data_IF_726659201439
#
_entry.id   IF_726659201439
#
_cell.length_a   1.000
_cell.length_b   1.000
_cell.length_c   1.000
_cell.angle_alpha   90.00
_cell.angle_beta   90.00
_cell.angle_gamma   90.00
#
_symmetry.space_group_name_H-M   'P 1'
#
loop_
_entity.id
_entity.type
_entity.pdbx_description
1 polymer ?
#
# COMPACT_ATOMS: atom_id res chain seq x y z
N UNK A 1 13.66 47.75 50.65
CA UNK A 1 14.03 45.91 50.66
C UNK A 1 12.15 45.98 51.01
N UNK A 2 11.75 44.79 49.71
CA UNK A 2 9.97 44.29 49.75
C UNK A 2 10.23 43.64 48.61
N UNK A 3 10.49 42.32 49.59
CA UNK A 3 10.60 40.94 48.97
C UNK A 3 9.34 40.33 48.20
N UNK A 4 9.38 39.95 46.81
CA UNK A 4 8.50 39.71 46.21
C UNK A 4 8.12 37.92 46.65
N UNK A 5 6.92 37.54 46.76
CA UNK A 5 6.76 36.43 46.95
C UNK A 5 6.03 35.63 45.78
N UNK A 6 6.84 34.65 45.06
CA UNK A 6 6.25 34.09 44.06
C UNK A 6 5.68 32.58 44.22
N UNK A 7 3.98 33.13 44.21
CA UNK A 7 3.45 31.77 44.76
C UNK A 7 3.35 30.52 43.60
N UNK A 8 4.28 29.54 43.84
CA UNK A 8 4.31 28.36 42.43
C UNK A 8 2.94 27.97 42.69
N UNK A 9 1.97 27.48 41.90
CA UNK A 9 0.94 26.69 41.95
C UNK A 9 1.70 25.26 41.11
N UNK A 10 1.76 24.78 41.90
CA UNK A 10 2.41 23.19 41.87
C UNK A 10 0.92 22.37 41.38
N UNK A 11 1.19 22.74 39.89
CA UNK A 11 -0.49 21.65 38.85
C UNK A 11 0.31 19.81 39.76
N UNK A 12 -0.25 19.54 40.76
CA UNK A 12 -0.01 17.93 40.90
C UNK A 12 -0.37 17.44 39.59
N UNK A 13 0.39 16.79 38.62
CA UNK A 13 0.28 15.89 37.75
C UNK A 13 0.21 14.76 38.39
N UNK A 14 -0.76 13.97 38.67
CA UNK A 14 -0.87 12.79 38.62
C UNK A 14 -0.22 11.66 37.71
N UNK A 15 0.29 11.67 37.52
CA UNK A 15 0.99 10.82 36.59
C UNK A 15 0.54 9.16 36.78
N UNK A 16 -0.06 8.82 36.03
CA UNK A 16 -0.81 7.65 36.52
C UNK A 16 0.17 6.48 35.72
N UNK A 17 1.30 6.33 35.90
CA UNK A 17 1.93 5.49 35.33
C UNK A 17 1.15 3.80 35.25
N UNK A 18 0.70 3.54 34.08
CA UNK A 18 0.11 2.52 33.74
C UNK A 18 0.71 1.54 33.72
N UNK A 19 1.35 0.72 34.83
CA UNK A 19 1.76 -0.27 35.31
C UNK A 19 1.51 -1.09 34.11
N UNK A 20 2.95 -1.54 33.34
CA UNK A 20 3.24 -2.95 32.64
C UNK A 20 2.67 -4.44 33.41
N UNK A 21 2.05 -5.00 33.41
CA UNK A 21 1.31 -5.97 33.64
C UNK A 21 2.22 -7.06 32.79
N UNK A 22 2.42 -7.86 33.55
CA UNK A 22 3.03 -9.10 32.58
C UNK A 22 2.05 -10.15 32.40
N UNK A 23 2.21 -10.99 31.56
CA UNK A 23 1.86 -12.19 31.66
C UNK A 23 2.45 -13.10 32.22
N UNK A 24 3.26 -13.78 33.38
CA UNK A 24 3.51 -14.73 33.39
C UNK A 24 3.63 -16.07 33.09
N UNK A 25 3.83 -17.03 32.34
CA UNK A 25 3.18 -18.18 31.92
C UNK A 25 4.34 -18.76 33.51
N UNK A 26 3.44 -20.46 34.23
CA UNK A 26 3.56 -21.03 35.20
C UNK A 26 4.94 -21.72 34.93
N UNK A 27 5.98 -21.66 34.94
CA UNK A 27 7.45 -22.27 34.93
C UNK A 27 7.07 -23.62 35.29
N UNK A 28 5.91 -24.19 35.91
CA UNK A 28 5.73 -26.04 35.99
C UNK A 28 5.43 -26.67 34.95
N UNK A 29 4.82 -25.52 33.52
CA UNK A 29 3.58 -26.15 32.09
C UNK A 29 4.97 -26.75 31.02
N UNK A 30 4.66 -28.13 31.33
CA UNK A 30 5.86 -29.07 30.58
C UNK A 30 5.79 -28.62 29.09
N UNK A 31 4.88 -27.45 27.94
CA UNK A 31 5.00 -27.01 26.85
C UNK A 31 4.69 -25.42 27.41
N UNK A 32 5.41 -24.61 26.60
CA UNK A 32 5.08 -23.35 26.55
C UNK A 32 3.18 -23.32 25.80
N UNK A 33 2.33 -22.37 26.56
CA UNK A 33 0.69 -22.71 25.59
C UNK A 33 0.93 -21.54 24.37
N UNK A 34 -0.01 -22.18 23.65
CA UNK A 34 -0.94 -20.99 22.40
C UNK A 34 -0.72 -19.81 22.69
N UNK A 35 -0.47 -18.30 22.15
CA UNK A 35 -0.29 -17.49 22.92
C UNK A 35 -2.13 -16.02 22.08
N UNK A 36 -3.12 -16.08 22.61
CA UNK A 36 -4.10 -15.27 21.98
C UNK A 36 -3.23 -13.64 21.94
N UNK A 37 -3.73 -12.95 20.93
CA UNK A 37 -2.78 -11.83 20.55
C UNK A 37 -4.26 -11.19 20.18
N UNK A 38 -4.66 -9.91 21.28
CA UNK A 38 -5.12 -8.90 20.88
C UNK A 38 -4.56 -7.82 19.95
N UNK A 39 -5.23 -7.72 18.67
CA UNK A 39 -4.66 -6.52 18.27
C UNK A 39 -5.86 -5.41 17.94
N UNK A 40 -5.43 -4.16 16.98
CA UNK A 40 -6.46 -3.08 16.56
C UNK A 40 -5.42 -2.78 15.37
N UNK A 41 -6.61 -2.27 14.24
CA UNK A 41 -5.93 -1.92 12.72
C UNK A 41 -5.35 -2.83 11.64
N UNK A 42 -5.42 -2.55 10.35
CA UNK A 42 -4.25 -3.33 9.79
C UNK A 42 -3.72 -2.59 8.91
N UNK A 43 -2.33 -2.80 9.00
CA UNK A 43 -1.50 -1.97 8.31
C UNK A 43 -0.72 -1.21 9.30
N UNK A 44 0.20 0.02 8.59
CA UNK A 44 0.94 0.62 9.52
C UNK A 44 0.55 1.41 9.94
N UNK A 45 -0.11 2.08 9.76
CA UNK A 45 -1.60 3.23 10.88
C UNK A 45 -0.96 4.38 9.93
N UNK A 46 0.05 4.75 9.13
CA UNK A 46 0.40 5.97 8.61
C UNK A 46 -0.69 6.80 8.13
N UNK A 47 -0.72 7.99 8.18
CA UNK A 47 -1.43 8.61 6.94
C UNK A 47 -2.94 8.39 6.96
N UNK A 48 -3.76 7.73 6.17
CA UNK A 48 -5.28 7.82 5.78
C UNK A 48 -5.73 6.73 6.12
N UNK A 49 -6.38 6.64 6.97
CA UNK A 49 -6.94 5.29 7.16
C UNK A 49 -8.22 5.00 6.08
N UNK A 50 -8.44 4.11 5.53
CA UNK A 50 -9.18 3.68 3.95
C UNK A 50 -10.84 3.61 5.00
N UNK A 51 -10.91 2.79 5.99
CA UNK A 51 -12.60 2.68 6.62
C UNK A 51 -12.60 3.94 7.55
N UNK A 52 -11.61 4.72 7.83
CA UNK A 52 -11.89 6.49 8.48
C UNK A 52 -11.81 6.80 7.16
N UNK A 53 -12.05 6.82 6.68
CA UNK A 53 -12.14 7.81 4.94
C UNK A 53 -13.48 7.87 4.95
N UNK A 54 -13.89 6.78 4.93
CA UNK A 54 -15.35 6.06 4.74
C UNK A 54 -16.08 6.34 5.92
N UNK A 55 -15.62 6.40 6.91
CA UNK A 55 -16.53 6.93 8.15
C UNK A 55 -16.74 8.22 7.95
N UNK A 56 -15.77 8.71 7.76
CA UNK A 56 -15.39 11.02 7.63
C UNK A 56 -16.94 10.81 6.48
N UNK A 57 -16.43 10.24 5.42
CA UNK A 57 -17.55 10.48 4.11
C UNK A 57 -19.06 9.98 4.76
N UNK A 58 -19.07 9.22 5.46
CA UNK A 58 -20.75 8.45 6.35
C UNK A 58 -21.16 9.53 7.03
N UNK A 59 -20.06 10.24 7.77
CA UNK A 59 -20.56 11.03 8.80
C UNK A 59 -20.37 12.73 8.26
N UNK A 60 -20.78 13.16 6.59
CA UNK A 60 -20.91 14.01 5.88
C UNK A 60 -19.14 15.05 5.24
N UNK A 61 -18.36 14.50 5.83
CA UNK A 61 -17.12 15.47 5.72
C UNK A 61 -17.15 15.41 3.88
N UNK A 62 -16.87 16.75 3.53
CA UNK A 62 -15.88 16.65 2.62
C UNK A 62 -14.45 16.07 2.05
N UNK A 63 -14.26 15.93 1.18
CA UNK A 63 -13.23 15.36 0.34
C UNK A 63 -11.87 16.38 0.93
N UNK A 64 -11.96 17.68 1.20
CA UNK A 64 -10.44 18.35 1.95
C UNK A 64 -10.92 17.96 3.11
N UNK A 65 -11.90 17.93 4.10
CA UNK A 65 -11.95 17.60 5.23
C UNK A 65 -11.36 16.39 5.52
N UNK A 66 -11.71 15.40 4.81
CA UNK A 66 -10.66 14.06 4.81
C UNK A 66 -9.68 13.76 4.63
N UNK A 67 -9.28 14.58 3.25
CA UNK A 67 -7.39 14.49 3.14
C UNK A 67 -6.80 15.64 4.39
N UNK A 68 -7.33 16.69 4.74
CA UNK A 68 -6.66 17.54 6.07
C UNK A 68 -6.58 17.04 6.85
N UNK A 69 -7.49 15.94 7.12
CA UNK A 69 -7.55 15.65 8.47
C UNK A 69 -6.26 14.11 8.26
N UNK A 70 -6.30 13.23 7.35
CA UNK A 70 -5.01 12.25 7.55
C UNK A 70 -3.42 13.38 6.85
N UNK A 71 -3.52 14.04 6.30
CA UNK A 71 -2.37 15.05 5.98
C UNK A 71 -2.51 16.33 6.49
N UNK A 72 -2.36 16.75 7.47
CA UNK A 72 -2.73 17.90 7.91
C UNK A 72 -0.98 18.61 7.70
N UNK A 73 -1.57 19.78 8.00
CA UNK A 73 -0.19 20.77 7.14
C UNK A 73 0.01 21.25 5.77
N UNK A 74 -0.55 19.88 4.65
CA UNK A 74 -0.30 19.87 3.28
C UNK A 74 -1.72 20.93 2.59
N UNK A 75 -0.88 21.24 1.16
CA UNK A 75 -1.86 22.03 0.49
C UNK A 75 -2.08 21.23 -0.61
N UNK A 76 -3.26 21.93 -1.37
CA UNK A 76 -3.88 20.95 -2.64
C UNK A 76 -2.93 21.61 -3.59
N UNK A 77 -2.85 20.19 -4.37
CA UNK A 77 -1.86 21.16 -6.15
C UNK A 77 -2.81 20.42 -7.20
N UNK A 78 -2.04 20.60 -8.47
CA UNK A 78 -2.50 19.23 -9.72
C UNK A 78 -1.00 19.01 -10.01
N UNK A 79 -1.30 17.14 -10.28
CA UNK A 79 0.06 17.14 -11.07
C UNK A 79 -0.44 15.83 -12.27
N UNK A 80 -0.14 15.79 -13.56
CA UNK A 80 -0.66 14.72 -14.13
C UNK A 80 0.88 14.46 -15.13
N UNK A 81 0.41 13.56 -16.54
CA UNK A 81 2.01 12.96 -16.77
C UNK A 81 1.73 11.75 -17.00
N UNK A 82 2.69 10.63 -17.40
CA UNK A 82 2.84 9.64 -17.36
C UNK A 82 3.34 8.58 -15.81
N UNK A 83 2.92 7.62 -16.30
CA UNK A 83 3.81 6.57 -14.80
C UNK A 83 4.12 5.25 -15.34
N UNK A 84 5.48 4.84 -15.08
CA UNK A 84 5.64 3.50 -15.66
C UNK A 84 5.99 2.50 -14.07
N UNK A 85 5.13 1.06 -14.68
CA UNK A 85 5.12 0.74 -13.36
C UNK A 85 5.68 -0.97 -14.19
N UNK A 86 6.10 -1.29 -13.22
CA UNK A 86 6.75 -3.13 -13.53
C UNK A 86 5.84 -3.70 -12.90
N UNK A 87 5.68 -4.62 -13.91
CA UNK A 87 4.77 -5.81 -13.57
C UNK A 87 5.50 -7.33 -13.25
N UNK A 88 5.33 -6.87 -12.19
CA UNK A 88 6.14 -8.30 -11.45
C UNK A 88 5.80 -10.18 -11.94
N UNK A 89 4.36 -9.99 -12.30
CA UNK A 89 4.32 -11.15 -12.46
C UNK A 89 4.22 -11.92 -13.95
N UNK A 90 4.82 -11.39 -14.68
CA UNK A 90 5.87 -11.57 -15.56
C UNK A 90 6.92 -12.13 -15.59
N UNK A 91 7.32 -13.22 -15.81
CA UNK A 91 8.66 -13.83 -15.58
C UNK A 91 9.00 -14.20 -16.56
N UNK A 92 8.50 -14.20 -17.84
CA UNK A 92 9.33 -14.28 -19.50
C UNK A 92 10.33 -13.49 -19.70
N UNK A 93 11.20 -14.59 -20.57
CA UNK A 93 12.31 -13.69 -21.03
C UNK A 93 12.04 -12.53 -21.85
N UNK A 94 10.74 -12.12 -22.16
CA UNK A 94 10.27 -11.54 -23.43
C UNK A 94 9.12 -10.80 -23.09
N UNK A 95 8.44 -9.86 -23.89
CA UNK A 95 7.05 -9.23 -23.66
C UNK A 95 6.27 -9.93 -24.65
N UNK A 96 4.80 -10.43 -24.11
CA UNK A 96 4.28 -11.37 -24.93
C UNK A 96 2.49 -10.91 -24.81
N UNK A 97 2.75 -10.53 -26.51
CA UNK A 97 0.84 -9.85 -26.50
C UNK A 97 -0.08 -10.32 -27.01
N UNK A 98 -1.25 -10.63 -26.78
CA UNK A 98 -2.29 -10.96 -27.70
C UNK A 98 -2.35 -10.08 -29.10
N UNK A 99 -2.26 -10.34 -30.39
CA UNK A 99 -2.78 -9.70 -31.23
C UNK A 99 -4.09 -9.07 -31.25
N UNK A 100 -4.35 -7.65 -31.66
CA UNK A 100 -5.43 -7.05 -31.19
C UNK A 100 -5.27 -5.84 -32.70
N UNK A 101 -6.31 -5.57 -32.76
CA UNK A 101 -6.83 -4.43 -33.67
C UNK A 101 -5.89 -2.92 -33.40
N UNK A 102 -5.02 -2.21 -33.85
CA UNK A 102 -4.55 -1.13 -33.80
C UNK A 102 -3.19 -1.40 -33.04
N UNK A 103 -2.85 -2.36 -32.94
CA UNK A 103 -1.54 -3.02 -32.35
C UNK A 103 -0.19 -2.18 -33.11
N UNK A 104 0.24 -1.40 -32.62
CA UNK A 104 2.00 -1.07 -33.26
C UNK A 104 3.23 -1.40 -31.85
N UNK A 105 4.56 -1.64 -32.54
CA UNK A 105 5.52 -1.92 -31.96
C UNK A 105 6.33 -0.32 -32.20
N UNK A 106 6.88 0.40 -31.08
CA UNK A 106 7.83 0.84 -31.29
C UNK A 106 9.13 1.01 -30.57
N UNK A 107 10.11 1.16 -31.70
CA UNK A 107 11.72 1.15 -31.26
C UNK A 107 11.71 2.34 -30.14
N UNK A 108 12.66 1.72 -29.40
CA UNK A 108 12.98 2.96 -28.10
C UNK A 108 13.76 3.24 -28.54
N UNK A 109 15.17 2.98 -28.82
CA UNK A 109 16.35 3.80 -29.81
C UNK A 109 15.89 5.06 -30.94
N UNK A 110 15.14 4.36 -31.89
CA UNK A 110 14.82 5.23 -32.84
C UNK A 110 13.55 6.38 -32.76
N UNK A 111 12.69 6.00 -31.79
CA UNK A 111 11.65 6.13 -32.06
C UNK A 111 10.33 5.74 -32.43
N UNK A 112 10.70 5.04 -33.94
CA UNK A 112 10.37 4.52 -35.54
C UNK A 112 8.79 3.62 -34.54
N UNK A 113 7.76 3.38 -35.24
CA UNK A 113 6.44 2.95 -35.10
C UNK A 113 6.12 2.06 -36.46
N UNK A 114 6.23 0.53 -35.56
CA UNK A 114 5.62 0.07 -36.81
C UNK A 114 4.31 -0.83 -36.64
N UNK A 115 3.02 -0.87 -37.36
CA UNK A 115 1.92 -1.49 -37.67
C UNK A 115 2.03 -2.58 -37.51
N UNK A 116 1.39 -3.41 -36.58
CA UNK A 116 1.38 -4.92 -36.75
C UNK A 116 0.24 -5.47 -36.98
N UNK A 117 0.45 -6.15 -38.54
CA UNK A 117 -0.86 -6.75 -39.09
C UNK A 117 -1.90 -7.89 -38.37
N UNK A 118 -2.76 -7.97 -38.74
CA UNK A 118 -3.62 -8.81 -38.50
C UNK A 118 -3.47 -10.15 -39.21
N UNK A 119 -3.59 -11.31 -38.83
CA UNK A 119 -4.33 -12.02 -39.40
C UNK A 119 -4.79 -13.05 -38.79
N UNK A 120 -5.74 -13.84 -39.71
CA UNK A 120 -6.73 -15.08 -38.67
C UNK A 120 -6.70 -15.86 -37.93
N UNK A 121 -5.11 -16.09 -38.18
CA UNK A 121 -5.00 -17.31 -38.05
C UNK A 121 -3.15 -16.46 -37.08
N UNK A 122 -3.13 -15.55 -36.32
CA UNK A 122 -2.01 -15.21 -35.50
C UNK A 122 -2.74 -14.48 -34.83
N UNK A 123 -2.26 -15.50 -33.62
CA UNK A 123 -3.11 -14.53 -32.00
C UNK A 123 -1.90 -13.94 -31.29
N UNK A 124 -0.78 -13.97 -31.43
CA UNK A 124 0.23 -13.06 -30.76
C UNK A 124 1.51 -12.51 -31.11
N UNK A 125 1.95 -11.88 -30.22
CA UNK A 125 3.83 -10.98 -30.95
C UNK A 125 4.49 -11.23 -29.68
N UNK A 126 5.44 -11.15 -29.96
CA UNK A 126 6.62 -11.16 -28.83
C UNK A 126 7.72 -9.62 -29.19
N UNK A 127 7.99 -9.60 -27.91
CA UNK A 127 9.65 -8.57 -27.86
C UNK A 127 10.19 -9.25 -27.33
N UNK A 128 11.31 -10.35 -27.63
CA UNK A 128 12.59 -10.90 -27.02
C UNK A 128 13.58 -10.61 -27.18
N UNK A 129 14.50 -11.03 -26.38
CA UNK A 129 16.02 -10.46 -26.40
C UNK A 129 16.68 -11.03 -27.66
N UNK A 130 17.84 -10.46 -28.08
CA UNK A 130 18.04 -10.97 -29.18
C UNK A 130 19.77 -9.85 -29.46
N UNK A 131 20.56 -10.52 -28.40
CA UNK A 131 21.78 -10.51 -28.47
C UNK A 131 21.84 -9.56 -27.04
N UNK A 132 23.30 -8.78 -26.55
CA UNK A 132 23.24 -8.00 -25.61
C UNK A 132 22.60 -6.51 -25.32
N UNK A 133 22.42 -6.09 -26.90
CA UNK A 133 21.71 -4.61 -27.21
C UNK A 133 20.71 -4.55 -28.03
N UNK A 134 20.09 -5.69 -28.29
CA UNK A 134 18.76 -5.56 -29.33
C UNK A 134 17.83 -6.72 -28.58
N UNK A 135 16.71 -6.28 -29.35
CA UNK A 135 15.41 -7.19 -29.44
C UNK A 135 15.03 -7.47 -30.69
N UNK A 136 14.18 -8.59 -30.83
CA UNK A 136 13.70 -9.19 -31.54
C UNK A 136 12.28 -9.36 -31.74
N UNK A 137 11.61 -8.77 -33.12
CA UNK A 137 9.60 -9.39 -32.68
C UNK A 137 9.32 -9.97 -33.46
N UNK A 138 8.54 -10.95 -32.93
CA UNK A 138 7.92 -12.26 -33.51
C UNK A 138 6.18 -12.52 -33.68
N UNK A 139 6.13 -13.11 -34.45
CA UNK A 139 4.33 -13.34 -34.48
C UNK A 139 4.03 -14.69 -34.19
N UNK A 140 3.55 -15.14 -33.74
CA UNK A 140 2.74 -16.99 -33.24
C UNK A 140 1.65 -16.88 -34.31
N UNK A 141 1.47 -17.90 -34.65
CA UNK A 141 0.82 -18.40 -35.67
C UNK A 141 0.21 -19.69 -34.85
N UNK A 142 -1.19 -19.72 -34.43
CA UNK A 142 -1.64 -20.46 -33.58
C UNK A 142 -2.36 -21.93 -34.62
N UNK A 143 -2.53 -21.56 -35.79
CA UNK A 143 -2.91 -23.22 -36.74
C UNK A 143 -1.69 -24.03 -36.87
N UNK A 144 -0.60 -23.19 -36.85
CA UNK A 144 0.98 -23.83 -37.07
C UNK A 144 1.46 -24.10 -35.77
N UNK A 145 1.08 -23.54 -34.64
CA UNK A 145 2.28 -23.21 -33.44
C UNK A 145 3.68 -22.93 -33.67
N UNK A 146 3.88 -22.05 -34.47
CA UNK A 146 4.83 -21.70 -35.18
C UNK A 146 5.45 -20.13 -35.01
N UNK A 147 6.63 -19.91 -34.37
CA UNK A 147 7.13 -18.62 -34.23
C UNK A 147 7.45 -17.96 -35.46
N UNK A 148 7.50 -16.70 -35.97
CA UNK A 148 7.93 -16.59 -37.34
C UNK A 148 9.34 -15.01 -37.00
N UNK A 149 10.11 -14.67 -36.74
CA UNK A 149 10.87 -13.43 -37.27
C UNK A 149 9.94 -12.49 -37.99
N UNK A 150 9.88 -11.40 -36.93
CA UNK A 150 9.07 -10.00 -38.21
C UNK A 150 10.17 -8.95 -38.20
N UNK A 151 10.95 -8.65 -37.32
CA UNK A 151 11.65 -7.83 -37.42
C UNK A 151 13.21 -7.78 -36.21
N UNK A 152 13.75 -7.54 -36.46
CA UNK A 152 15.02 -6.98 -35.32
C UNK A 152 15.20 -5.68 -34.88
N UNK A 153 15.51 -5.05 -33.82
CA UNK A 153 15.25 -3.67 -33.22
C UNK A 153 16.80 -3.60 -32.41
N UNK A 154 18.08 -2.41 -32.56
CA UNK A 154 18.41 -2.13 -31.61
C UNK A 154 17.87 -1.41 -30.30
N UNK A 155 18.24 -1.75 -29.49
CA UNK A 155 17.95 -1.25 -28.24
C UNK A 155 16.44 -2.24 -27.94
N UNK A 156 15.66 -1.51 -27.11
CA UNK A 156 14.49 -2.04 -26.59
C UNK A 156 13.18 -1.21 -27.87
N UNK A 157 12.07 -2.31 -27.10
CA UNK A 157 10.57 -1.98 -28.13
C UNK A 157 9.69 -2.04 -26.90
N UNK A 158 8.80 -1.38 -27.45
CA UNK A 158 7.40 -1.48 -26.37
C UNK A 158 6.35 -1.54 -27.48
N UNK A 159 5.07 -2.47 -27.07
CA UNK A 159 3.72 -2.70 -27.97
C UNK A 159 3.01 -1.23 -27.55
N UNK A 160 2.19 -0.42 -28.25
CA UNK A 160 1.07 0.68 -28.16
C UNK A 160 0.11 0.23 -29.39
N UNK A 161 -0.49 1.91 -29.23
CA UNK A 161 -1.22 1.87 -30.21
C UNK A 161 -2.61 1.30 -29.86
N UNK A 162 -3.50 0.33 -29.42
CA UNK A 162 -4.13 -0.44 -29.21
C UNK A 162 -4.79 0.20 -27.91
N UNK A 163 -6.16 0.55 -27.85
CA UNK A 163 -6.78 0.64 -26.91
C UNK A 163 -6.63 -0.01 -25.58
N UNK A 164 -6.51 -1.15 -25.38
CA UNK A 164 -6.27 -2.28 -24.53
C UNK A 164 -5.55 -3.28 -25.02
N UNK A 165 -4.64 -3.47 -24.58
CA UNK A 165 -3.33 -4.98 -24.46
C UNK A 165 -3.51 -5.98 -23.74
N UNK A 166 -3.60 -6.91 -24.14
CA UNK A 166 -3.35 -8.42 -23.22
C UNK A 166 -2.26 -8.74 -23.19
N UNK A 167 -1.33 -8.53 -21.97
CA UNK A 167 -0.20 -9.32 -21.73
C UNK A 167 -0.75 -10.51 -21.50
N UNK A 168 0.02 -11.96 -22.53
CA UNK A 168 0.43 -13.02 -21.65
C UNK A 168 1.11 -13.53 -20.93
N UNK A 169 1.23 -13.86 -19.61
CA UNK A 169 2.09 -14.24 -18.70
C UNK A 169 2.25 -15.80 -18.89
N UNK A 170 3.26 -16.06 -18.42
CA UNK A 170 4.23 -17.62 -18.18
C UNK A 170 3.35 -18.16 -18.06
N UNK A 171 2.04 -18.58 -17.38
CA UNK A 171 1.15 -19.44 -16.92
C UNK A 171 0.14 -19.69 -18.19
N UNK A 172 -0.02 -18.84 -19.40
CA UNK A 172 -1.17 -18.78 -20.56
C UNK A 172 -2.45 -17.67 -19.89
N UNK A 173 -2.46 -17.14 -19.14
CA UNK A 173 -3.30 -16.32 -18.37
C UNK A 173 -3.23 -14.83 -19.24
N UNK A 174 -4.04 -14.67 -19.36
CA UNK A 174 -4.06 -12.88 -20.14
C UNK A 174 -4.92 -11.65 -18.70
N UNK A 175 -3.47 -10.68 -18.71
CA UNK A 175 -4.07 -9.42 -18.21
C UNK A 175 -4.45 -8.34 -19.14
N UNK A 176 -5.20 -7.59 -19.23
CA UNK A 176 -5.26 -6.38 -20.01
C UNK A 176 -4.35 -5.11 -19.30
N UNK A 177 -3.95 -4.61 -20.16
CA UNK A 177 -3.79 -2.89 -19.80
C UNK A 177 -3.87 -1.84 -20.57
N UNK A 178 -3.78 -0.42 -20.44
CA UNK A 178 -4.06 0.57 -20.97
C UNK A 178 -2.95 0.79 -21.26
N UNK A 179 -2.78 1.48 -22.26
CA UNK A 179 -1.01 2.16 -22.44
C UNK A 179 -0.17 1.42 -23.34
N UNK A 180 0.97 1.65 -23.22
CA UNK A 180 1.79 0.81 -24.11
C UNK A 180 2.21 -0.35 -22.69
N UNK A 181 3.12 -1.82 -23.11
CA UNK A 181 3.74 -2.56 -22.76
C UNK A 181 5.32 -2.47 -23.10
N UNK A 182 6.23 -2.20 -22.26
CA UNK A 182 7.05 -1.65 -22.90
C UNK A 182 8.39 -2.86 -21.84
N UNK A 183 8.88 -3.43 -23.05
CA UNK A 183 10.24 -4.45 -22.85
C UNK A 183 11.41 -3.63 -22.47
N UNK A 184 12.02 -3.67 -21.32
CA UNK A 184 12.59 -2.75 -20.64
C UNK A 184 14.27 -4.25 -20.15
N UNK A 185 15.41 -3.88 -20.52
CA UNK A 185 16.18 -4.60 -19.74
C UNK A 185 16.85 -4.04 -18.57
N UNK A 186 16.88 -4.40 -17.18
CA UNK A 186 16.98 -4.29 -15.96
C UNK A 186 18.22 -5.07 -15.53
N UNK A 187 18.32 -5.80 -15.80
CA UNK A 187 19.16 -6.47 -15.24
C UNK A 187 20.37 -7.36 -15.89
N UNK A 188 20.34 -7.45 -17.40
CA UNK A 188 20.80 -7.82 -18.52
C UNK A 188 20.90 -9.72 -18.53
N UNK A 189 19.77 -10.40 -18.17
CA UNK A 189 19.35 -11.72 -18.43
C UNK A 189 17.59 -11.97 -18.90
N UNK A 190 16.71 -11.19 -18.87
CA UNK A 190 15.50 -11.34 -19.69
C UNK A 190 15.49 -9.65 -19.06
N UNK A 191 14.34 -9.89 -20.39
CA UNK A 191 12.95 -8.42 -20.49
C UNK A 191 12.23 -8.18 -19.29
N UNK A 192 12.26 -7.09 -18.61
CA UNK A 192 11.03 -6.52 -17.30
C UNK A 192 9.98 -5.98 -18.51
N UNK A 193 8.55 -6.46 -18.18
CA UNK A 193 7.91 -5.62 -18.39
C UNK A 193 7.29 -5.01 -17.70
N UNK A 194 7.29 -3.95 -18.20
CA UNK A 194 6.98 -2.19 -17.70
C UNK A 194 5.66 -1.56 -18.38
N UNK A 195 4.74 -1.77 -17.25
CA UNK A 195 3.41 -0.68 -17.98
C UNK A 195 3.63 0.46 -18.04
N UNK A 196 3.60 1.69 -19.16
CA UNK A 196 3.55 2.51 -19.38
C UNK A 196 2.59 3.54 -20.05
N UNK A 197 1.85 4.31 -18.91
CA UNK A 197 0.38 4.98 -19.54
C UNK A 197 0.08 6.29 -18.57
N UNK A 198 -0.67 6.63 -18.86
CA UNK A 198 -1.53 8.46 -18.34
C UNK A 198 -1.76 8.04 -16.54
N UNK A 199 -1.30 8.81 -15.66
CA UNK A 199 -1.67 8.98 -14.41
C UNK A 199 -2.88 8.53 -14.49
N UNK A 200 -3.72 9.13 -14.64
CA UNK A 200 -5.42 8.73 -14.48
C UNK A 200 -5.50 7.46 -14.67
N UNK A 201 -5.34 7.01 -15.76
CA UNK A 201 -5.27 5.94 -16.19
C UNK A 201 -5.26 4.78 -15.38
N UNK A 202 -3.66 4.45 -14.73
CA UNK A 202 -3.42 3.97 -13.90
C UNK A 202 -3.68 4.16 -12.59
N UNK A 203 -4.59 4.57 -12.27
CA UNK A 203 -5.62 4.69 -11.11
C UNK A 203 -6.60 3.62 -11.26
N UNK A 204 -7.14 3.62 -12.21
CA UNK A 204 -8.27 3.43 -12.41
C UNK A 204 -8.14 1.31 -12.07
N UNK A 205 -6.73 1.19 -12.44
CA UNK A 205 -6.15 -0.53 -11.82
C UNK A 205 -5.96 -0.35 -10.59
N UNK A 206 -5.28 0.80 -9.86
CA UNK A 206 -4.91 1.00 -8.41
C UNK A 206 -6.38 1.20 -7.53
N UNK A 207 -7.09 2.16 -7.42
CA UNK A 207 -8.48 2.59 -6.15
C UNK A 207 -9.18 1.12 -6.23
N UNK A 208 -9.49 0.75 -6.92
CA UNK A 208 -10.23 -0.70 -6.60
C UNK A 208 -9.84 -1.77 -6.17
N UNK A 209 -8.16 -1.74 -6.43
CA UNK A 209 -7.60 -2.62 -5.72
C UNK A 209 -7.38 -2.61 -4.08
N UNK A 210 -7.62 -0.97 -3.95
CA UNK A 210 -7.19 -0.57 -2.44
C UNK A 210 -8.53 -0.06 -1.71
N UNK A 211 -9.15 0.35 -2.41
CA UNK A 211 -10.70 0.85 -1.08
C UNK A 211 -11.76 -0.18 -2.14
N UNK A 212 -12.87 -0.53 -1.09
CA UNK A 212 -14.39 -0.91 -1.22
C UNK A 212 -15.10 -0.11 -2.82
N UNK A 213 -15.26 -0.86 -3.35
CA UNK A 213 -15.53 0.35 -5.00
C UNK A 213 -17.46 0.61 -4.53
N UNK A 214 -17.69 -0.06 -3.70
CA UNK A 214 -19.37 0.80 -3.13
C UNK A 214 -19.15 1.87 -1.67
N UNK A 215 -18.16 2.06 -1.45
CA UNK A 215 -17.95 3.40 -0.57
C UNK A 215 -18.38 4.99 -0.95
N UNK A 216 -18.48 5.12 -0.31
CA UNK A 216 -19.17 6.75 -0.21
C UNK A 216 -18.21 7.69 -1.34
N UNK A 217 -18.73 8.20 -2.26
CA UNK A 217 -17.89 9.15 -3.08
C UNK A 217 -16.81 9.67 -2.60
N UNK A 218 -16.89 10.81 -1.52
CA UNK A 218 -16.34 11.44 -0.41
C UNK A 218 -14.79 10.45 -0.17
N UNK A 219 -14.99 9.35 0.26
CA UNK A 219 -13.79 8.08 0.52
C UNK A 219 -12.84 7.61 -0.94
N UNK A 220 -14.18 7.60 -1.77
CA UNK A 220 -12.94 7.05 -3.47
C UNK A 220 -12.29 8.09 -3.48
N UNK A 221 -13.04 9.53 -3.42
CA UNK A 221 -11.94 10.30 -3.87
C UNK A 221 -10.88 10.66 -2.96
N UNK A 222 -11.25 10.92 -1.89
CA UNK A 222 -10.09 10.99 -0.90
C UNK A 222 -8.80 9.87 -0.92
N UNK A 223 -9.43 8.41 -1.33
CA UNK A 223 -8.12 7.71 -1.95
C UNK A 223 -7.81 7.81 -3.24
N UNK A 224 -8.48 8.20 -4.24
CA UNK A 224 -7.95 8.68 -5.67
C UNK A 224 -6.95 9.80 -5.47
N UNK A 225 -6.83 10.84 -4.73
CA UNK A 225 -5.88 12.38 -3.99
C UNK A 225 -4.78 11.17 -3.46
N UNK A 226 -4.93 10.62 -2.84
CA UNK A 226 -3.88 9.75 -1.71
C UNK A 226 -2.90 9.02 -2.59
N UNK A 227 -3.63 8.31 -3.50
CA UNK A 227 -3.09 6.77 -4.46
C UNK A 227 -2.50 7.74 -5.52
N UNK A 228 -2.73 8.78 -6.10
CA UNK A 228 -2.11 9.85 -6.99
C UNK A 228 -1.02 10.70 -6.51
N UNK A 229 -1.11 11.35 -4.96
CA UNK A 229 0.10 11.65 -4.64
C UNK A 229 1.07 10.72 -4.57
N UNK A 230 0.72 9.64 -3.82
CA UNK A 230 1.90 8.43 -3.65
C UNK A 230 2.53 8.14 -4.78
N UNK A 231 1.66 8.34 -6.12
CA UNK A 231 2.36 7.92 -6.96
C UNK A 231 3.52 9.10 -7.90
N UNK A 232 2.65 10.20 -7.46
CA UNK A 232 3.51 11.46 -8.36
C UNK A 232 5.10 11.51 -7.32
N UNK A 233 5.03 11.11 -6.09
CA UNK A 233 5.81 10.69 -4.77
C UNK A 233 7.13 10.06 -5.61
N UNK A 234 7.10 8.75 -5.57
CA UNK A 234 7.91 8.20 -6.34
C UNK A 234 8.39 8.43 -7.94
N UNK A 235 7.48 8.90 -8.68
CA UNK A 235 7.75 9.13 -9.59
C UNK A 235 8.76 9.96 -9.87
N UNK A 236 8.44 11.07 -8.77
CA UNK A 236 9.53 12.03 -9.04
C UNK A 236 10.97 12.13 -8.14
N UNK A 237 11.03 10.62 -7.99
CA UNK A 237 12.50 9.89 -7.01
C UNK A 237 12.72 8.59 -7.89
N UNK A 238 12.21 8.54 -8.91
CA UNK A 238 12.93 7.81 -9.82
C UNK A 238 13.82 7.85 -10.76
N UNK A 239 14.14 8.67 -10.75
CA UNK A 239 15.25 9.55 -11.61
C UNK A 239 16.19 8.30 -12.18
N UNK A 240 16.64 8.45 -13.11
CA UNK A 240 17.48 7.10 -13.73
C UNK A 240 16.85 5.68 -13.65
N UNK A 241 15.82 5.71 -13.20
CA UNK A 241 15.14 3.98 -12.79
C UNK A 241 14.60 3.33 -14.49
N UNK A 242 14.66 2.33 -14.51
CA UNK A 242 13.47 1.89 -15.62
C UNK A 242 11.94 1.99 -14.92
N UNK A 243 11.71 2.11 -14.27
CA UNK A 243 10.32 2.11 -13.80
C UNK A 243 9.92 3.32 -12.73
N UNK A 244 8.98 4.00 -12.40
CA UNK A 244 8.63 4.63 -11.07
C UNK A 244 8.07 3.76 -10.26
N UNK A 245 7.34 2.86 -10.30
CA UNK A 245 6.31 1.66 -9.58
C UNK A 245 6.40 0.78 -9.56
N UNK A 246 6.06 -0.31 -8.56
CA UNK A 246 6.11 -2.03 -8.32
C UNK A 246 4.39 -1.59 -8.74
N UNK A 247 4.20 -3.38 -9.23
CA UNK A 247 2.43 -3.69 -8.98
C UNK A 247 2.07 -4.69 -7.56
N UNK A 248 2.79 -4.56 -6.62
CA UNK A 248 2.82 -5.32 -5.54
C UNK A 248 2.55 -4.18 -4.42
N UNK A 249 2.24 -4.81 -3.29
CA UNK A 249 2.19 -4.19 -1.72
C UNK A 249 3.44 -3.39 -1.37
N UNK A 250 4.91 -3.80 -2.16
CA UNK A 250 5.90 -2.81 -1.49
C UNK A 250 5.35 -1.75 -2.16
N UNK A 251 4.75 -1.48 -3.38
CA UNK A 251 4.52 0.00 -4.13
C UNK A 251 2.67 -0.20 -3.71
N UNK A 252 1.70 0.07 -4.63
CA UNK A 252 0.94 -0.16 -4.73
C UNK A 252 0.06 -1.07 -5.89
N UNK A 253 -0.96 -1.86 -5.19
CA UNK A 253 -1.33 -3.43 -6.08
C UNK A 253 -1.97 -2.50 -7.17
N UNK A 254 -1.51 -2.98 -8.19
CA UNK A 254 -2.06 -2.28 -9.61
C UNK A 254 -2.39 -3.46 -10.22
N UNK A 255 -3.93 -3.76 -10.87
CA UNK A 255 -4.38 -4.84 -11.48
C UNK A 255 -4.64 -4.38 -12.85
N UNK A 256 -4.20 -3.31 -13.69
CA UNK A 256 -4.35 -3.49 -15.12
C UNK A 256 -6.05 -2.96 -14.80
N UNK A 257 -6.52 -3.04 -16.46
CA UNK A 257 -7.88 -2.79 -17.31
C UNK A 257 -8.81 -3.39 -16.65
N UNK A 258 -8.60 -4.91 -16.15
CA UNK A 258 -9.61 -5.56 -15.54
C UNK A 258 -10.00 -5.39 -14.03
N UNK A 259 -9.58 -4.43 -13.74
CA UNK A 259 -9.78 -4.12 -12.44
C UNK A 259 -10.47 -2.67 -12.25
N UNK A 260 -10.77 -2.01 -13.35
CA UNK A 260 -11.66 -1.01 -13.55
C UNK A 260 -12.92 -1.17 -13.20
N UNK A 261 -13.47 -0.15 -12.40
CA UNK A 261 -14.78 0.14 -11.70
C UNK A 261 -15.54 1.44 -11.87
N UNK A 262 -16.89 1.18 -12.57
CA UNK A 262 -17.51 2.56 -12.82
C UNK A 262 -17.30 3.98 -11.09
N UNK A 263 -17.69 3.12 -10.18
CA UNK A 263 -17.44 4.21 -8.94
C UNK A 263 -16.37 4.95 -8.47
N UNK A 264 -15.54 3.84 -8.93
CA UNK A 264 -14.13 4.57 -8.39
C UNK A 264 -13.15 5.36 -9.88
N UNK A 265 -13.60 5.22 -11.12
CA UNK A 265 -13.56 5.67 -12.14
C UNK A 265 -14.05 7.12 -11.88
N UNK A 266 -15.29 7.09 -11.58
CA UNK A 266 -15.78 8.28 -11.42
C UNK A 266 -15.00 9.62 -10.08
N UNK A 267 -14.93 8.92 -8.96
CA UNK A 267 -14.49 9.44 -7.77
C UNK A 267 -12.45 9.87 -8.84
N UNK A 268 -11.77 8.79 -9.27
CA UNK A 268 -10.97 9.64 -9.84
C UNK A 268 -11.06 10.60 -11.27
N UNK A 269 -11.65 10.43 -11.66
CA UNK A 269 -12.42 11.75 -12.86
C UNK A 269 -12.64 13.28 -12.14
N UNK A 270 -13.75 12.90 -10.66
CA UNK A 270 -13.95 13.94 -10.10
C UNK A 270 -12.45 14.61 -9.15
N UNK A 271 -11.50 13.92 -9.13
CA UNK A 271 -10.30 14.78 -8.14
C UNK A 271 -9.10 14.74 -9.35
N UNK A 272 -9.61 14.65 -10.65
CA UNK A 272 -8.39 14.53 -11.73
C UNK A 272 -6.94 15.69 -11.61
N UNK A 273 -5.47 15.13 -11.64
CA UNK A 273 -4.89 15.62 -10.94
C UNK A 273 -4.50 16.05 -9.95
N UNK A 274 -5.62 16.04 -8.49
CA UNK A 274 -5.48 16.77 -7.24
C UNK A 274 -4.27 15.74 -6.72
N UNK A 275 -3.57 16.78 -5.82
CA UNK A 275 -2.35 15.81 -5.47
C UNK A 275 -2.31 16.57 -3.94
N UNK A 276 -1.69 16.23 -2.73
CA UNK A 276 -1.09 17.07 -1.66
C UNK A 276 0.35 17.20 -1.63
N UNK A 277 0.78 18.15 -1.56
CA UNK A 277 1.94 19.15 -1.42
C UNK A 277 2.31 19.15 0.04
N UNK A 278 3.39 19.13 0.76
CA UNK A 278 3.96 19.62 1.89
C UNK A 278 5.03 20.38 1.63
N UNK A 279 5.40 22.16 1.78
CA UNK A 279 6.80 22.79 0.86
C UNK A 279 6.69 22.75 -0.15
N UNK A 280 5.79 23.00 -0.99
CA UNK A 280 5.96 22.80 -2.72
C UNK A 280 6.22 21.56 -3.08
N UNK A 281 6.70 20.37 -2.26
CA UNK A 281 6.79 18.84 -3.00
C UNK A 281 5.86 18.23 -2.59
N UNK A 282 5.34 17.03 -3.58
CA UNK A 282 4.57 16.02 -3.06
C UNK A 282 4.73 15.15 -1.85
N UNK A 283 3.56 14.69 -1.26
CA UNK A 283 4.21 14.10 0.07
C UNK A 283 3.77 12.30 -0.39
N UNK A 284 4.53 11.43 0.48
CA UNK A 284 4.60 10.16 0.38
C UNK A 284 2.88 10.16 0.93
N UNK A 285 1.94 10.29 0.26
CA UNK A 285 0.65 9.98 0.67
C UNK A 285 0.32 8.78 0.95
N UNK A 286 1.09 8.08 2.67
CA UNK A 286 0.67 6.21 2.89
C UNK A 286 -1.02 6.87 3.44
N UNK A 287 -1.38 5.50 3.14
CA UNK A 287 -2.71 5.20 3.56
C UNK A 287 -2.88 3.51 4.04
N UNK A 288 -3.52 3.11 4.70
CA UNK A 288 -3.58 1.71 5.28
C UNK A 288 -5.00 1.19 5.51
N UNK A 289 -5.58 0.02 5.51
CA UNK A 289 -6.83 -0.24 5.70
C UNK A 289 -7.43 0.29 7.20
N UNK A 290 -6.82 0.20 8.08
CA UNK A 290 -7.38 0.49 9.27
C UNK A 290 -6.47 1.25 10.30
N UNK A 291 -6.89 2.09 11.22
CA UNK A 291 -5.52 2.73 12.05
C UNK A 291 -6.03 2.37 13.33
N UNK A 292 -7.16 1.46 13.87
CA UNK A 292 -7.19 1.06 15.00
C UNK A 292 -7.33 2.32 15.82
N UNK A 293 -8.26 3.51 15.56
CA UNK A 293 -8.37 3.93 16.00
C UNK A 293 -7.19 5.47 16.22
N UNK A 294 -6.24 5.17 15.79
CA UNK A 294 -5.19 6.25 15.88
C UNK A 294 -4.29 6.19 14.95
N UNK A 295 -3.81 7.23 14.14
CA UNK A 295 -2.89 7.24 13.41
C UNK A 295 -1.41 6.86 13.63
N UNK A 296 -0.24 6.23 12.75
CA UNK A 296 1.16 6.05 13.44
C UNK A 296 1.85 7.23 13.13
N UNK A 297 2.84 7.70 13.80
CA UNK A 297 4.02 8.47 13.11
C UNK A 297 4.69 7.64 12.74
N UNK A 298 5.20 8.82 11.74
CA UNK A 298 6.16 8.33 10.25
C UNK A 298 7.35 9.34 10.25
N UNK A 299 8.07 9.34 9.65
CA UNK A 299 9.33 10.35 9.66
C UNK A 299 8.88 12.01 9.29
N UNK A 300 7.82 11.99 8.34
CA UNK A 300 7.34 13.00 7.52
C UNK A 300 6.72 13.78 8.67
N UNK A 301 7.01 15.13 8.92
CA UNK A 301 6.05 16.13 9.69
C UNK A 301 4.67 16.09 9.76
N UNK A 302 3.66 15.56 8.73
CA UNK A 302 2.15 15.72 8.54
C UNK A 302 2.17 14.17 8.51
N UNK A 303 2.94 13.33 8.97
CA UNK A 303 2.43 11.93 9.54
C UNK A 303 2.74 12.07 11.07
N UNK A 304 1.37 12.85 11.12
CA UNK A 304 1.52 13.13 12.93
C UNK A 304 0.83 11.41 13.51
N UNK A 305 1.09 11.26 14.88
CA UNK A 305 0.38 10.28 15.93
C UNK A 305 -0.45 11.26 16.79
N UNK A 306 -2.02 10.99 16.01
CA UNK A 306 -3.32 11.10 16.61
C UNK A 306 -4.42 10.31 16.66
N UNK A 307 -5.20 10.67 17.71
CA UNK A 307 -6.57 10.08 17.34
C UNK A 307 -7.64 9.89 16.25
N UNK A 308 -8.07 9.19 15.83
CA UNK A 308 -8.91 8.74 14.47
C UNK A 308 -10.29 8.04 14.74
N UNK A 309 -11.48 9.14 15.41
CA UNK A 309 -12.42 8.26 15.82
C UNK A 309 -13.08 8.43 14.23
N UNK A 310 -12.70 8.28 13.16
CA UNK A 310 -13.38 7.88 12.02
C UNK A 310 -13.28 6.39 11.31
N UNK A 311 -12.05 5.43 12.09
CA UNK A 311 -12.03 4.86 11.55
C UNK A 311 -12.85 3.34 12.26
N UNK A 312 -13.09 4.05 14.01
CA UNK A 312 -14.19 3.43 14.75
C UNK A 312 -15.90 4.03 14.07
N UNK A 313 -15.90 4.98 13.13
CA UNK A 313 -17.11 5.62 13.23
C UNK A 313 -18.33 4.61 13.02
N UNK A 314 -19.41 4.51 13.50
CA UNK A 314 -20.42 3.96 13.29
C UNK A 314 -21.12 3.47 11.61
N UNK A 315 -21.42 2.20 11.86
CA UNK A 315 -21.54 1.87 10.13
C UNK A 315 -20.71 2.16 9.31
N UNK A 316 -19.41 2.15 9.39
CA UNK A 316 -18.81 1.98 8.27
C UNK A 316 -17.97 0.80 8.21
N UNK A 317 -18.34 -0.18 9.14
CA UNK A 317 -18.17 -1.92 8.78
C UNK A 317 -17.00 -2.03 9.13
N UNK A 318 -16.24 -1.52 9.52
CA UNK A 318 -14.74 -1.71 9.70
C UNK A 318 -14.47 -2.96 10.85
N UNK A 319 -13.77 -4.42 10.20
CA UNK A 319 -14.00 -5.44 10.75
C UNK A 319 -12.43 -5.16 11.98
N UNK A 320 -11.64 -4.37 11.28
CA UNK A 320 -10.33 -4.62 11.36
C UNK A 320 -9.69 -3.35 13.03
N UNK A 321 -11.00 -2.23 13.87
CA UNK A 321 -10.94 -1.82 14.51
C UNK A 321 -10.30 -2.70 15.69
N UNK A 322 -10.91 -4.16 16.18
CA UNK A 322 -10.20 -5.04 17.06
C UNK A 322 -10.10 -6.33 16.06
N UNK A 323 -9.18 -7.16 16.91
CA UNK A 323 -9.36 -8.59 16.18
C UNK A 323 -8.33 -9.19 16.92
N UNK A 324 -8.43 -10.59 17.09
CA UNK A 324 -7.91 -11.33 17.89
C UNK A 324 -7.24 -12.26 17.26
N UNK A 325 -6.06 -13.41 17.07
CA UNK A 325 -5.75 -13.89 16.93
C UNK A 325 -4.35 -15.05 17.86
N UNK A 326 -4.70 -16.57 17.99
CA UNK A 326 -4.16 -17.66 18.52
C UNK A 326 -2.54 -18.16 17.66
N UNK A 327 -1.40 -17.99 17.95
CA UNK A 327 -0.31 -18.26 17.61
C UNK A 327 0.16 -19.46 18.27
N UNK A 328 1.33 -20.14 18.02
CA UNK A 328 1.58 -21.08 18.47
C UNK A 328 2.96 -21.11 19.12
N UNK A 329 3.26 -21.87 20.24
CA UNK A 329 4.60 -21.90 20.99
C UNK A 329 5.82 -21.56 20.13
N UNK A 330 5.55 -22.72 18.45
CA UNK A 330 6.64 -22.32 17.74
C UNK A 330 6.82 -21.28 16.88
N UNK A 331 5.79 -20.67 16.93
CA UNK A 331 5.82 -19.33 15.70
C UNK A 331 6.32 -18.34 16.93
N UNK A 332 5.97 -18.25 18.20
CA UNK A 332 6.99 -17.30 19.06
C UNK A 332 8.50 -17.93 19.59
N UNK A 333 8.35 -18.74 19.53
CA UNK A 333 9.77 -19.45 19.50
C UNK A 333 10.38 -18.78 18.51
N UNK A 334 10.64 -18.80 17.03
CA UNK A 334 11.18 -18.36 15.82
C UNK A 334 10.99 -17.26 16.14
N UNK A 335 10.15 -16.52 16.20
CA UNK A 335 9.95 -15.07 16.22
C UNK A 335 10.77 -14.10 17.11
N UNK A 336 11.02 -14.76 18.64
CA UNK A 336 12.49 -14.15 19.23
C UNK A 336 13.69 -14.72 19.28
N UNK A 337 13.45 -16.44 19.61
CA UNK A 337 14.90 -16.87 19.37
C UNK A 337 15.52 -16.97 20.86
N UNK A 338 14.19 -17.31 21.80
CA UNK A 338 14.81 -16.90 23.33
C UNK A 338 14.38 -18.72 24.16
N UNK A 339 14.35 -19.79 23.24
CA UNK A 339 13.57 -20.87 23.61
C UNK A 339 12.71 -21.22 23.69
N UNK A 340 12.04 -21.62 25.02
CA UNK A 340 10.45 -21.90 25.58
C UNK A 340 10.37 -20.42 26.24
N UNK A 341 9.14 -20.27 25.61
CA UNK A 341 8.85 -18.69 26.48
C UNK A 341 7.99 -18.72 27.76
N UNK A 342 8.37 -17.91 28.40
CA UNK A 342 8.19 -17.57 29.92
C UNK A 342 7.63 -16.65 29.86
N UNK A 343 7.44 -15.37 29.40
CA UNK A 343 6.65 -14.41 28.82
C UNK A 343 6.73 -13.30 27.86
N UNK A 344 5.59 -12.80 27.78
CA UNK A 344 5.68 -11.61 26.55
C UNK A 344 5.23 -10.27 27.23
N UNK A 345 6.07 -9.24 27.08
CA UNK A 345 5.41 -8.00 27.68
C UNK A 345 5.67 -6.81 26.14
N UNK A 346 4.83 -5.90 26.25
CA UNK A 346 4.45 -4.69 25.85
C UNK A 346 5.37 -3.89 26.83
N UNK A 347 6.30 -3.14 26.32
CA UNK A 347 7.35 -2.15 27.22
C UNK A 347 7.34 -0.62 26.78
N UNK A 348 6.78 -0.44 25.60
CA UNK A 348 6.83 0.83 25.34
C UNK A 348 5.33 0.45 24.42
N UNK A 349 4.86 1.92 24.77
CA UNK A 349 3.41 2.38 23.51
C UNK A 349 3.69 3.86 22.83
N UNK A 350 3.03 3.66 21.49
CA UNK A 350 2.97 5.61 21.35
C UNK A 350 2.03 6.41 22.55
N UNK A 351 1.55 6.08 23.31
CA UNK A 351 1.06 6.99 24.42
C UNK A 351 -0.40 7.53 23.71
N UNK A 352 -0.93 7.48 22.54
CA UNK A 352 -2.30 8.01 21.66
C UNK A 352 -3.20 6.68 21.37
N UNK A 353 -4.45 6.63 21.80
CA UNK A 353 -5.39 5.54 21.27
C UNK A 353 -5.55 5.01 22.47
N UNK A 354 -6.44 3.62 22.75
CA UNK A 354 -6.85 2.95 23.12
C UNK A 354 -5.52 1.96 23.91
N UNK A 355 -5.76 1.55 24.83
CA UNK A 355 -4.75 0.92 25.66
C UNK A 355 -3.42 1.50 26.02
N UNK A 356 -3.44 2.83 25.87
CA UNK A 356 -2.16 3.48 25.35
C UNK A 356 -1.36 3.46 24.68
N UNK A 357 -2.30 3.18 23.05
CA UNK A 357 -1.55 3.27 22.01
C UNK A 357 -0.75 2.44 21.45
N UNK A 358 -0.20 2.23 20.17
CA UNK A 358 0.38 0.96 19.29
C UNK A 358 1.66 0.41 20.02
N UNK A 359 1.76 -0.36 20.25
CA UNK A 359 2.94 -1.08 21.05
C UNK A 359 3.90 -1.08 19.96
N UNK A 360 5.40 -0.22 20.46
CA UNK A 360 6.57 0.07 20.13
C UNK A 360 7.92 -1.06 20.39
N UNK A 361 7.63 -1.28 21.38
CA UNK A 361 8.53 -2.82 21.52
C UNK A 361 8.19 -3.70 22.47
N UNK A 362 8.53 -5.00 22.04
CA UNK A 362 7.85 -6.08 23.09
C UNK A 362 9.17 -7.09 23.20
N UNK A 363 8.92 -7.32 24.44
CA UNK A 363 9.95 -8.51 25.13
C UNK A 363 9.34 -10.09 25.19
N UNK A 364 9.97 -10.78 24.80
CA UNK A 364 10.17 -11.86 25.69
C UNK A 364 11.11 -12.54 25.97
N UNK A 365 10.72 -13.52 27.38
CA UNK A 365 11.88 -14.02 28.37
C UNK A 365 11.20 -15.32 28.19
N UNK A 366 12.68 -16.04 27.33
CA UNK A 366 11.98 -17.37 27.10
C UNK A 366 13.59 -18.50 28.38
N UNK A 367 13.64 -19.80 28.20
CA UNK A 367 14.49 -20.25 28.49
C UNK A 367 16.06 -19.93 28.42
N UNK A 368 16.34 -19.43 27.09
CA UNK A 368 17.68 -19.12 26.66
C UNK A 368 17.97 -17.82 26.86
N UNK A 369 17.11 -16.91 27.67
CA UNK A 369 17.50 -15.42 27.63
C UNK A 369 16.11 -14.89 27.55
N UNK A 370 17.00 -13.37 26.92
CA UNK A 370 15.48 -12.29 26.84
C UNK A 370 15.91 -11.72 25.71
N UNK A 371 14.79 -11.40 24.53
CA UNK A 371 15.30 -10.54 23.10
C UNK A 371 14.02 -9.86 23.14
N UNK A 372 14.56 -7.89 23.08
CA UNK A 372 13.21 -7.37 22.64
C UNK A 372 13.40 -6.99 21.09
N UNK A 373 11.95 -7.00 20.21
CA UNK A 373 12.09 -6.77 18.91
C UNK A 373 11.16 -5.50 18.98
N UNK A 374 11.23 -4.09 18.03
CA UNK A 374 9.48 -3.55 17.58
C UNK A 374 8.66 -4.38 17.49
N UNK A 375 7.59 -3.52 17.37
CA UNK A 375 6.45 -4.09 17.42
C UNK A 375 6.20 -4.31 16.07
N UNK A 376 6.77 -3.82 14.90
CA UNK A 376 6.99 -4.33 13.43
C UNK A 376 7.31 -5.59 13.12
N UNK A 377 8.79 -5.56 13.64
CA UNK A 377 9.05 -7.29 13.34
C UNK A 377 8.34 -8.37 14.24
N UNK A 378 7.88 -7.90 15.39
CA UNK A 378 6.66 -8.79 15.92
C UNK A 378 5.58 -9.02 14.88
N UNK A 379 4.81 -7.85 14.19
CA UNK A 379 3.91 -8.03 13.50
C UNK A 379 4.18 -8.96 11.58
N UNK A 380 5.28 -8.77 11.34
CA UNK A 380 6.15 -8.88 10.42
C UNK A 380 5.97 -10.69 10.13
N UNK A 381 6.90 -10.99 11.27
CA UNK A 381 7.28 -12.55 11.95
C UNK A 381 6.27 -13.13 11.99
N UNK A 382 4.98 -12.56 12.86
CA UNK A 382 3.92 -13.79 13.49
C UNK A 382 2.52 -13.02 12.47
N UNK A 383 3.00 -13.13 11.18
CA UNK A 383 1.88 -12.31 9.94
C UNK A 383 0.84 -11.70 10.93
N UNK A 384 0.95 -10.92 11.30
CA UNK A 384 -0.27 -10.33 12.51
C UNK A 384 -0.70 -9.06 11.31
N UNK A 385 -1.78 -8.69 11.55
CA UNK A 385 -2.13 -7.32 10.83
C UNK A 385 -2.06 -5.80 11.39
N UNK A 386 -1.21 -5.62 12.44
CA UNK A 386 -0.81 -4.73 12.65
C UNK A 386 0.06 -4.50 13.92
N UNK A 387 1.01 -3.88 14.34
CA UNK A 387 2.18 -3.69 15.35
C UNK A 387 1.21 -3.35 16.94
N UNK A 388 -0.42 -2.99 16.56
CA UNK A 388 -0.99 -2.30 17.66
C UNK A 388 -1.32 -3.79 18.06
N UNK A 389 -0.38 -4.28 19.32
CA UNK A 389 -0.82 -5.40 20.14
C UNK A 389 -1.09 -5.39 21.46
N UNK A 390 -1.33 -6.50 22.17
CA UNK A 390 -1.71 -6.73 23.40
C UNK A 390 -1.72 -8.26 23.85
N UNK A 391 -1.17 -7.94 25.12
CA UNK A 391 -0.79 -9.68 25.84
C UNK A 391 -1.45 -9.20 27.46
N UNK A 392 -2.72 -9.90 27.58
CA UNK A 392 -4.09 -10.49 27.25
C UNK A 392 -4.54 -9.32 26.57
N UNK A 393 -5.57 -9.71 26.25
CA UNK A 393 -6.70 -8.59 25.80
C UNK A 393 -7.50 -7.53 26.53
N UNK A 394 -7.39 -6.74 25.96
CA UNK A 394 -7.80 -5.02 26.43
C UNK A 394 -9.26 -4.76 26.19
N UNK A 395 -10.14 -4.09 26.49
CA UNK A 395 -11.33 -3.65 26.50
C UNK A 395 -11.21 -2.19 25.52
N UNK A 396 -12.00 -1.72 25.05
CA UNK A 396 -12.25 -0.55 24.14
C UNK A 396 -12.35 0.47 24.93
N UNK A 397 -11.60 1.41 24.94
CA UNK A 397 -11.34 2.64 25.23
C UNK A 397 -11.16 3.60 24.23
N UNK A 398 -12.09 3.88 22.89
CA UNK A 398 -12.32 4.59 22.21
C UNK A 398 -13.17 5.87 22.54
N UNK A 399 -12.94 7.44 22.94
CA UNK A 399 -13.63 8.31 22.12
C UNK A 399 -14.54 8.33 21.02
N UNK A 400 -15.87 8.00 20.79
CA UNK A 400 -16.70 8.29 19.15
C UNK A 400 -16.96 9.49 19.40
N UNK A 401 -16.44 10.88 18.54
CA UNK A 401 -16.87 12.01 18.29
C UNK A 401 -18.33 12.14 17.29
N UNK A 402 -19.57 11.28 18.05
CA UNK A 402 -20.79 11.67 17.50
C UNK A 402 -21.35 12.43 17.23
N UNK A 403 -20.86 13.58 17.71
CA UNK A 403 -21.41 15.00 18.14
C UNK A 403 -22.02 15.97 17.30
N UNK A 404 -20.40 15.74 16.21
CA UNK A 404 -20.24 16.87 15.37
C UNK A 404 -21.14 16.71 13.97
N UNK A 405 -22.64 16.03 14.29
CA UNK A 405 -22.97 15.92 12.64
C UNK A 405 -24.64 16.46 13.15
N UNK A 406 -24.63 17.23 14.16
CA UNK A 406 -25.78 17.62 14.49
C UNK A 406 -26.21 19.45 14.52
N UNK A 407 -25.16 20.28 14.26
CA UNK A 407 -24.62 21.41 14.37
C UNK A 407 -24.78 22.06 12.99
N UNK A 408 -25.78 21.79 11.62
CA UNK A 408 -25.77 22.76 10.98
C UNK A 408 -27.87 23.12 10.46
#
# INVERSE_FOLDING_TARGET
MRKSAIAAVVLSSTVISATAQAREIDPAATADPATTIAGRGFGHGRGMSQYGAQGAAIAGKSVKQILDFYYPGTTTAKATGGIRVRISADTTDGVRVGAVSGLQVRSLATGKVYPLPRATTRDQWSIDPNGEHGTRLSSYDAKTKKWTLYKTFTGMAQFEGAPVIGLVLPSGAVRKYRGALRAIDVSGNHLDTVNVLPLELYLRGVVPREAITSWKPAALQAQSVAARTYSVYHRNRASGRAYDLCDTTSCQVYGGYDSEETSTNKAIAATAGQIRLYNGKPIIAEFSSSNGGATAPGDAPYQLLKADGWDAYPRNGNPNVTWTVTRSAADLRATFDVGSIRSLRVLKRTGVGPGGGRALTIQAVGSKGTRVLSADQVRIRLHLRSGWISFPPRALDIPINVDEAASR
#
